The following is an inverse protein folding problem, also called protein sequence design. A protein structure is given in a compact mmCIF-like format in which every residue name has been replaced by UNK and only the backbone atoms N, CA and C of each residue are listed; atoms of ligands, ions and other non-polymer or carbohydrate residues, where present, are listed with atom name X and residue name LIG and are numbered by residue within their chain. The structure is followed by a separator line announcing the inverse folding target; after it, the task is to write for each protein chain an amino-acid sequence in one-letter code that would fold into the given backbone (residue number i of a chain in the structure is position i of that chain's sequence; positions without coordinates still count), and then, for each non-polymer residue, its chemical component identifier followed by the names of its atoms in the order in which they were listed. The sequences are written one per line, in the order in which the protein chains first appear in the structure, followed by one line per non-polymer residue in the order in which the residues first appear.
data_IF_308793420726
#
_entry.id   IF_308793420726
#
_cell.length_a   1.000
_cell.length_b   1.000
_cell.length_c   1.000
_cell.angle_alpha   90.00
_cell.angle_beta   90.00
_cell.angle_gamma   90.00
#
_symmetry.space_group_name_H-M   'P 1'
#
loop_
_entity.id
_entity.type
_entity.pdbx_description
1 polymer ?
#
# COMPACT_ATOMS: atom_id res chain seq x y z
N UNK A 1 -24.73 9.76 10.72
CA UNK A 1 -24.90 10.67 10.39
C UNK A 1 -24.19 11.81 11.50
N UNK A 2 -24.00 11.48 13.06
CA UNK A 2 -22.86 12.74 13.37
C UNK A 2 -21.65 11.86 13.00
N UNK A 3 -20.85 10.77 13.08
CA UNK A 3 -19.88 10.42 12.13
C UNK A 3 -19.73 10.62 10.84
N UNK A 4 -20.16 10.35 10.73
CA UNK A 4 -20.73 11.23 8.70
C UNK A 4 -19.42 12.63 8.80
N UNK A 5 -20.85 13.10 9.50
CA UNK A 5 -20.83 14.64 9.20
C UNK A 5 -19.02 14.50 10.06
N UNK A 6 -18.49 14.51 11.39
CA UNK A 6 -17.57 14.50 11.50
C UNK A 6 -16.25 14.07 10.63
N UNK A 7 -16.52 12.90 9.89
CA UNK A 7 -15.43 12.49 8.50
C UNK A 7 -15.51 13.27 7.55
N UNK A 8 -16.40 13.84 7.51
CA UNK A 8 -16.72 14.84 5.99
C UNK A 8 -16.63 16.31 6.48
N UNK A 9 -16.87 17.02 7.94
CA UNK A 9 -16.19 18.53 7.96
C UNK A 9 -14.80 18.50 8.53
N UNK A 10 -14.22 16.99 9.33
CA UNK A 10 -12.72 17.07 9.71
C UNK A 10 -12.01 16.31 8.67
N UNK A 11 -11.85 16.53 7.55
CA UNK A 11 -10.46 15.87 6.68
C UNK A 11 -9.40 16.29 7.30
N UNK A 12 -9.01 17.63 7.55
CA UNK A 12 -7.63 18.62 8.01
C UNK A 12 -7.38 18.00 9.68
N UNK A 13 -8.07 17.61 10.15
CA UNK A 13 -8.02 16.85 11.25
C UNK A 13 -7.53 15.36 11.20
N UNK A 14 -7.90 14.74 10.58
CA UNK A 14 -7.98 13.24 9.76
C UNK A 14 -6.62 13.85 9.88
N UNK A 15 -6.13 14.42 8.44
CA UNK A 15 -4.97 14.79 7.81
C UNK A 15 -3.71 14.76 9.49
N UNK A 16 -4.25 15.62 10.26
CA UNK A 16 -3.51 15.93 11.59
C UNK A 16 -2.96 14.96 12.01
N UNK A 17 -4.31 14.07 12.59
CA UNK A 17 -3.96 12.78 13.05
C UNK A 17 -3.18 11.78 12.59
N UNK A 18 -3.47 11.80 11.19
CA UNK A 18 -2.67 10.82 10.74
C UNK A 18 -1.06 11.01 10.76
N UNK A 19 -1.14 12.57 10.46
CA UNK A 19 0.33 13.27 10.43
C UNK A 19 1.08 13.21 12.04
N UNK A 20 0.47 13.21 12.49
CA UNK A 20 0.86 12.77 14.28
C UNK A 20 1.10 11.55 14.89
N UNK A 21 0.52 10.52 14.05
CA UNK A 21 0.72 9.22 14.00
C UNK A 21 1.59 9.08 13.47
N UNK A 22 2.17 9.59 11.83
CA UNK A 22 3.29 9.56 11.13
C UNK A 22 4.95 10.21 12.05
N UNK A 23 4.66 10.62 12.35
CA UNK A 23 5.74 11.99 13.06
C UNK A 23 5.75 11.08 14.52
N UNK A 24 4.77 10.50 15.02
CA UNK A 24 4.78 9.88 16.21
C UNK A 24 5.82 8.52 16.04
N UNK A 25 5.04 7.25 14.97
CA UNK A 25 5.49 6.47 14.21
C UNK A 25 7.39 6.40 14.18
N UNK A 26 7.65 7.44 13.39
CA UNK A 26 8.80 7.99 13.60
C UNK A 26 9.87 8.31 14.63
N UNK A 27 9.42 8.36 15.57
CA UNK A 27 10.03 8.53 16.48
C UNK A 27 10.08 6.69 17.23
N UNK A 28 9.38 6.06 17.57
CA UNK A 28 9.10 5.07 18.52
C UNK A 28 9.87 3.51 18.06
N UNK A 29 10.09 2.57 19.09
CA UNK A 29 10.03 1.03 18.59
C UNK A 29 9.06 1.04 17.95
N UNK A 30 8.96 -0.07 17.21
CA UNK A 30 8.42 -0.85 16.48
C UNK A 30 6.89 -0.99 16.93
N UNK A 31 7.07 -1.60 18.42
CA UNK A 31 5.47 -2.05 18.93
C UNK A 31 4.56 -1.02 19.21
N UNK A 32 4.98 0.26 19.31
CA UNK A 32 4.11 1.68 19.35
C UNK A 32 3.81 1.93 17.93
N UNK A 33 4.06 1.15 16.94
CA UNK A 33 3.36 1.45 15.63
C UNK A 33 2.30 0.15 15.07
N UNK A 34 2.11 -0.55 15.54
CA UNK A 34 1.22 -1.57 15.42
C UNK A 34 -0.08 -1.05 15.43
N UNK A 35 -0.60 -0.64 16.94
CA UNK A 35 -1.26 0.09 16.91
C UNK A 35 -2.19 1.51 16.40
N UNK A 36 -1.18 1.86 15.69
CA UNK A 36 -1.45 3.35 14.82
C UNK A 36 -2.18 2.49 13.33
N UNK A 37 -1.17 1.59 13.14
CA UNK A 37 -1.94 0.80 11.53
C UNK A 37 -3.63 0.20 12.36
N UNK A 38 -3.51 -0.44 12.95
CA UNK A 38 -4.81 -1.26 13.16
C UNK A 38 -5.75 0.18 13.20
N UNK A 39 -5.57 1.67 13.81
CA UNK A 39 -6.18 2.40 13.62
C UNK A 39 -6.72 2.39 12.32
N UNK A 40 -5.50 3.12 11.48
CA UNK A 40 -5.76 3.38 10.13
C UNK A 40 -6.68 2.14 9.67
N UNK A 41 -6.57 1.31 9.68
CA UNK A 41 -7.19 0.12 9.22
C UNK A 41 -8.65 0.08 9.37
N UNK A 42 -9.29 0.85 10.73
CA UNK A 42 -10.56 0.90 10.41
C UNK A 42 -11.20 2.24 10.20
N UNK A 43 -10.42 2.55 9.97
CA UNK A 43 -10.81 4.12 9.10
C UNK A 43 -10.66 3.81 7.26
N UNK A 44 -10.41 3.34 7.21
CA UNK A 44 -10.43 2.44 5.81
C UNK A 44 -11.45 1.92 5.55
N UNK A 45 -12.00 0.87 6.07
CA UNK A 45 -13.25 0.00 6.13
C UNK A 45 -14.18 0.82 6.49
N UNK A 46 -14.49 1.85 6.80
CA UNK A 46 -15.58 3.11 6.90
C UNK A 46 -16.37 2.71 5.72
N UNK A 47 -17.84 2.66 5.96
CA UNK A 47 -18.68 2.77 4.60
C UNK A 47 -19.21 3.80 4.91
N UNK A 48 -18.23 5.35 4.20
CA UNK A 48 -19.12 6.67 3.99
C UNK A 48 -19.01 6.83 2.56
N UNK A 49 -19.27 7.87 2.38
CA UNK A 49 -19.35 8.47 1.19
C UNK A 49 -17.54 8.71 0.24
N UNK A 50 -16.62 8.95 1.19
CA UNK A 50 -15.38 8.96 0.80
C UNK A 50 -14.05 8.06 0.90
N UNK A 51 -14.39 6.52 0.58
CA UNK A 51 -13.41 5.12 0.82
C UNK A 51 -12.07 5.48 -0.07
N UNK A 52 -12.58 6.43 -1.47
CA UNK A 52 -11.61 6.64 -1.99
C UNK A 52 -9.97 7.07 -1.56
N UNK A 53 -10.54 8.49 -1.05
CA UNK A 53 -9.75 9.39 -0.83
C UNK A 53 -8.89 8.93 0.86
N UNK A 54 -9.55 8.27 1.59
CA UNK A 54 -8.99 7.33 2.66
C UNK A 54 -7.76 6.41 2.61
N UNK A 55 -8.47 5.70 1.55
CA UNK A 55 -7.60 4.53 1.23
C UNK A 55 -6.45 5.07 0.56
N UNK A 56 -6.19 6.10 -0.69
CA UNK A 56 -5.49 5.98 -1.53
C UNK A 56 -4.27 7.11 -0.20
N UNK A 57 -4.76 7.86 0.86
CA UNK A 57 -3.99 8.55 1.90
C UNK A 57 -3.38 7.27 2.83
N UNK A 58 -4.24 6.30 3.24
CA UNK A 58 -3.53 5.30 4.52
C UNK A 58 -2.41 4.44 3.42
N UNK A 59 -2.71 4.38 1.97
CA UNK A 59 -1.74 3.82 1.23
C UNK A 59 -0.47 4.41 1.25
N UNK A 60 -0.31 5.24 0.83
CA UNK A 60 0.62 6.72 0.79
C UNK A 60 1.79 6.76 2.33
N UNK A 61 0.48 6.77 3.03
CA UNK A 61 1.73 7.37 4.65
C UNK A 61 2.47 6.25 4.55
N UNK A 62 1.32 4.75 4.91
CA UNK A 62 2.23 3.57 5.32
C UNK A 62 2.95 2.99 4.08
N UNK A 63 3.14 3.38 2.83
CA UNK A 63 4.42 2.99 1.66
C UNK A 63 5.33 4.09 2.21
N UNK A 64 5.33 5.37 3.12
CA UNK A 64 6.07 6.30 3.40
C UNK A 64 6.93 5.68 4.88
N UNK A 65 6.05 5.54 5.17
CA UNK A 65 6.66 4.93 6.85
C UNK A 65 7.31 3.61 6.59
N UNK A 66 6.92 2.77 5.74
CA UNK A 66 7.87 1.39 5.33
C UNK A 66 8.68 1.78 4.78
N UNK A 67 9.09 2.96 3.80
CA UNK A 67 10.55 3.46 3.58
C UNK A 67 11.64 3.71 4.74
N UNK A 68 10.88 4.88 5.25
CA UNK A 68 11.57 5.06 6.55
C UNK A 68 12.26 3.97 7.41
N UNK A 69 11.52 2.71 7.58
CA UNK A 69 11.91 1.49 8.22
C UNK A 69 12.71 0.62 7.43
N UNK A 70 12.93 1.02 5.96
CA UNK A 70 13.95 -0.22 5.01
C UNK A 70 14.63 -0.79 5.50
N UNK A 71 15.59 -0.39 6.16
CA UNK A 71 16.53 -0.97 7.07
C UNK A 71 16.46 -1.77 7.85
N UNK A 72 15.15 -2.13 8.48
CA UNK A 72 14.38 -2.77 9.33
C UNK A 72 14.24 -3.98 9.16
N UNK A 73 14.28 -4.83 9.18
CA UNK A 73 13.11 -6.62 8.63
C UNK A 73 11.72 -5.83 9.23
N UNK A 74 11.20 -5.25 10.40
CA UNK A 74 10.49 -5.24 10.98
C UNK A 74 9.37 -4.05 9.88
N UNK A 75 9.71 -3.72 8.44
CA UNK A 75 8.90 -2.65 7.66
C UNK A 75 7.86 -3.63 7.22
N UNK A 76 8.14 -5.23 7.35
CA UNK A 76 6.96 -5.94 6.79
C UNK A 76 5.81 -5.72 7.44
N UNK A 77 5.77 -5.30 8.86
CA UNK A 77 4.44 -4.89 9.49
C UNK A 77 3.61 -3.56 8.54
N UNK A 78 4.15 -3.01 7.99
CA UNK A 78 3.69 -1.83 6.90
C UNK A 78 2.64 -3.27 5.87
N UNK A 79 3.65 -3.86 5.33
CA UNK A 79 3.38 -4.39 4.58
C UNK A 79 1.85 -5.49 4.60
N UNK A 80 2.00 -6.09 5.71
CA UNK A 80 1.11 -7.08 6.48
C UNK A 80 -0.51 -6.28 6.84
N UNK A 81 -0.18 -4.83 6.87
CA UNK A 81 -1.37 -3.85 6.83
C UNK A 81 -1.84 -3.40 5.74
N UNK A 82 -1.06 -3.07 4.68
CA UNK A 82 -1.13 -2.85 3.12
C UNK A 82 -2.03 -4.48 2.77
N UNK A 83 -1.83 -5.57 2.87
CA UNK A 83 -2.22 -7.30 3.09
C UNK A 83 -3.54 -6.86 2.65
N UNK A 84 -3.94 -6.98 3.82
CA UNK A 84 -4.95 -6.77 4.65
C UNK A 84 -6.17 -5.83 4.54
N UNK A 85 -5.78 -4.50 4.14
CA UNK A 85 -6.43 -4.00 3.28
C UNK A 85 -6.73 -4.36 2.11
N UNK A 86 -6.00 -5.06 1.02
CA UNK A 86 -6.13 -5.41 -0.23
C UNK A 86 -7.24 -6.35 -0.43
N UNK A 87 -7.37 -7.43 0.87
CA UNK A 87 -8.00 -8.24 0.53
C UNK A 87 -9.36 -7.89 1.43
N UNK A 88 -9.42 -6.66 1.91
CA UNK A 88 -11.20 -6.12 2.47
C UNK A 88 -11.85 -5.83 1.50
N UNK A 89 -13.12 -5.40 1.93
CA UNK A 89 -14.12 -5.07 0.76
C UNK A 89 -13.90 -3.39 0.24
N UNK A 90 -12.86 -2.70 0.58
CA UNK A 90 -12.14 -1.41 -0.15
C UNK A 90 -11.01 -1.71 -0.85
N UNK A 91 -10.18 -3.25 -0.89
CA UNK A 91 -9.51 -4.02 -1.79
C UNK A 91 -9.07 -3.58 -2.65
N UNK A 92 -9.81 -3.30 -3.57
CA UNK A 92 -10.12 -3.30 -5.18
C UNK A 92 -9.66 -1.20 -5.22
N UNK A 93 -10.48 -0.52 -4.45
CA UNK A 93 -9.27 1.07 -4.30
C UNK A 93 -7.68 0.77 -3.71
N UNK A 94 -7.58 0.16 -3.04
CA UNK A 94 -6.61 -0.33 -2.87
C UNK A 94 -5.03 -0.69 -3.58
N UNK A 95 -5.46 -1.81 -3.98
CA UNK A 95 -4.61 -2.33 -5.13
C UNK A 95 -4.15 -1.43 -6.41
N UNK A 96 -5.31 -0.68 -6.33
CA UNK A 96 -5.45 0.35 -7.71
C UNK A 96 -4.38 1.61 -7.42
N UNK A 97 -4.43 2.05 -6.17
CA UNK A 97 -3.61 3.00 -6.09
C UNK A 97 -1.91 2.23 -5.37
N UNK A 98 -2.00 1.00 -5.05
CA UNK A 98 -0.41 0.28 -5.02
C UNK A 98 -0.07 0.00 -6.82
N UNK A 99 -0.99 -0.34 -7.53
CA UNK A 99 -0.50 -0.28 -9.12
C UNK A 99 0.29 1.19 -9.54
N UNK A 100 -0.54 2.14 -8.84
CA UNK A 100 -0.21 3.27 -9.75
C UNK A 100 1.29 3.78 -9.03
N UNK A 101 1.53 3.30 -7.61
CA UNK A 101 2.53 3.51 -7.06
C UNK A 101 4.08 2.86 -7.40
N UNK A 102 4.13 1.60 -8.30
CA UNK A 102 4.86 0.55 -8.29
C UNK A 102 6.28 0.97 -8.16
N UNK A 103 6.60 1.75 -9.15
CA UNK A 103 7.75 2.88 -9.49
C UNK A 103 8.66 3.17 -8.07
N UNK A 104 7.92 3.68 -6.90
CA UNK A 104 8.40 4.29 -5.64
C UNK A 104 8.14 2.91 -4.99
N UNK A 105 7.81 2.02 -5.01
CA UNK A 105 7.94 0.73 -4.08
C UNK A 105 8.40 -0.86 -4.75
N UNK A 106 8.15 -1.07 -5.56
CA UNK A 106 8.61 -2.37 -6.31
C UNK A 106 10.62 -2.51 -6.05
N UNK A 107 11.51 -1.30 -6.50
CA UNK A 107 12.71 -0.91 -6.75
C UNK A 107 13.25 -0.46 -5.30
N UNK A 108 12.68 -0.07 -4.12
CA UNK A 108 13.26 -0.30 -2.75
C UNK A 108 13.09 -1.62 -1.93
N UNK A 109 11.49 -2.35 -2.07
CA UNK A 109 11.24 -2.89 -1.36
C UNK A 109 11.66 -4.58 -2.09
N UNK A 110 11.45 -4.64 -3.23
CA UNK A 110 11.66 -5.65 -4.04
C UNK A 110 13.32 -6.36 -4.33
N UNK A 111 13.95 -5.52 -5.06
CA UNK A 111 14.64 -5.42 -5.94
C UNK A 111 16.04 -5.25 -4.91
N UNK A 112 16.08 -3.87 -4.27
CA UNK A 112 17.40 -3.53 -3.44
C UNK A 112 16.81 -3.77 -1.89
N UNK A 113 16.21 -4.21 -1.49
CA UNK A 113 16.22 -4.59 -0.32
C UNK A 113 17.35 -5.78 0.28
N UNK A 114 18.17 -5.49 1.65
CA UNK A 114 18.71 -6.16 2.18
C UNK A 114 18.19 -7.68 2.47
N UNK A 115 16.62 -7.36 2.84
CA UNK A 115 16.66 -8.78 3.97
C UNK A 115 15.54 -9.73 2.99
N UNK A 116 15.76 -10.89 2.76
CA UNK A 116 15.14 -11.71 2.20
C UNK A 116 13.70 -11.81 2.55
N UNK A 117 13.32 -11.50 3.98
CA UNK A 117 11.70 -11.36 4.14
C UNK A 117 10.95 -10.45 3.91
N UNK A 118 11.79 -9.49 3.46
CA UNK A 118 11.21 -7.82 2.88
C UNK A 118 10.82 -8.38 1.54
N UNK A 119 11.70 -8.70 0.99
CA UNK A 119 11.68 -9.26 -0.80
C UNK A 119 10.58 -10.19 -0.71
N UNK A 120 10.32 -11.16 -0.32
CA UNK A 120 9.41 -11.99 -0.60
C UNK A 120 7.92 -11.37 -0.06
N UNK A 121 8.13 -10.71 0.88
CA UNK A 121 7.10 -9.96 1.50
C UNK A 121 6.14 -8.81 0.38
N UNK A 122 7.04 -8.10 -0.18
CA UNK A 122 6.85 -7.49 -1.31
C UNK A 122 6.29 -8.41 -2.63
N UNK A 123 7.31 -9.44 -3.26
CA UNK A 123 6.59 -9.96 -4.06
C UNK A 123 5.08 -10.97 -3.97
N UNK A 124 4.78 -11.17 -2.40
CA UNK A 124 3.31 -11.47 -2.04
C UNK A 124 2.17 -10.45 -2.37
N UNK A 125 2.78 -9.08 -2.06
CA UNK A 125 2.39 -7.92 -2.28
C UNK A 125 2.17 -7.77 -4.02
N UNK A 126 2.91 -8.02 -4.61
CA UNK A 126 2.94 -7.80 -6.47
C UNK A 126 1.87 -9.10 -6.03
N UNK A 127 1.79 -10.16 -6.19
CA UNK A 127 0.63 -11.54 -6.41
C UNK A 127 -0.92 -10.55 -5.67
N UNK A 128 -1.09 -10.19 -4.97
CA UNK A 128 -1.99 -9.53 -4.28
C UNK A 128 -2.28 -8.07 -5.26
N UNK A 129 -1.36 -7.90 -5.98
CA UNK A 129 -1.62 -6.33 -6.67
C UNK A 129 -2.08 -6.43 -8.11
N UNK A 130 -1.26 -7.88 -8.60
CA UNK A 130 -1.50 -7.79 -9.86
C UNK A 130 -1.68 -8.97 -10.13
N UNK A 131 -0.81 -9.89 -10.06
CA UNK A 131 -1.00 -11.30 -10.54
C UNK A 131 -2.43 -12.14 -10.03
N UNK A 132 -3.19 -11.77 -9.15
CA UNK A 132 -4.05 -12.31 -8.65
C UNK A 132 -5.66 -11.66 -9.50
N UNK A 133 -5.24 -10.49 -10.48
CA UNK A 133 -6.58 -10.21 -10.85
C UNK A 133 -6.61 -11.10 -12.14
N UNK A 134 -5.24 -11.91 -12.96
CA UNK A 134 -5.45 -12.68 -13.67
C UNK A 134 -6.37 -14.03 -13.46
N UNK A 135 -5.93 -14.56 -12.20
CA UNK A 135 -7.08 -15.46 -12.02
C UNK A 135 -8.64 -14.99 -11.43
N UNK A 136 -8.61 -13.65 -11.68
CA UNK A 136 -10.07 -13.26 -11.22
C UNK A 136 -11.20 -12.82 -12.31
N UNK A 137 -10.32 -12.91 -13.80
CA UNK A 137 -10.62 -12.35 -15.40
C UNK A 137 -12.19 -13.89 -15.76
N UNK A 138 -12.90 -12.50 -15.63
CA UNK A 138 -14.16 -13.32 -16.07
C UNK A 138 -14.89 -12.93 -17.15
N UNK A 139 -14.22 -11.57 -18.26
CA UNK A 139 -14.73 -11.36 -19.88
C UNK A 139 -13.13 -10.41 -20.23
N UNK A 140 -13.24 -10.39 -21.61
CA UNK A 140 -12.49 -9.48 -22.27
C UNK A 140 -12.00 -8.38 -22.09
N UNK A 141 -12.51 -7.67 -20.80
CA UNK A 141 -11.96 -5.91 -20.39
C UNK A 141 -11.18 -6.66 -19.16
N UNK A 142 -11.61 -7.40 -18.19
CA UNK A 142 -11.00 -7.65 -17.31
C UNK A 142 -9.69 -7.97 -17.16
N UNK A 143 -9.52 -9.53 -18.38
CA UNK A 143 -8.38 -9.90 -19.15
C UNK A 143 -7.37 -8.75 -19.61
N UNK A 144 -8.18 -7.74 -20.63
CA UNK A 144 -7.18 -6.44 -20.19
C UNK A 144 -6.45 -5.79 -19.86
N UNK A 145 -7.09 -5.41 -18.46
CA UNK A 145 -6.79 -4.70 -17.06
C UNK A 145 -5.92 -5.23 -16.26
N UNK A 146 -6.10 -6.90 -16.65
CA UNK A 146 -4.78 -7.52 -15.90
C UNK A 146 -3.49 -8.00 -16.61
N UNK A 147 -4.01 -7.84 -18.29
CA UNK A 147 -2.66 -7.76 -18.62
C UNK A 147 -1.76 -6.43 -19.09
N UNK A 148 -2.59 -5.38 -18.85
CA UNK A 148 -1.41 -4.30 -18.37
C UNK A 148 -1.23 -3.93 -17.27
N UNK A 149 -2.27 -4.48 -16.26
CA UNK A 149 -0.64 -4.69 -14.58
C UNK A 149 0.09 -4.89 -15.03
N UNK A 150 -0.17 -6.62 -15.74
CA UNK A 150 1.72 -7.02 -15.90
C UNK A 150 2.67 -6.64 -16.86
N UNK A 151 1.87 -5.63 -17.88
CA UNK A 151 2.88 -5.33 -18.68
C UNK A 151 3.78 -4.04 -18.11
N UNK A 152 3.48 -3.24 -17.44
CA UNK A 152 3.45 -1.97 -16.51
C UNK A 152 4.64 -2.92 -15.17
N UNK A 153 4.43 -3.67 -14.50
CA UNK A 153 5.11 -4.60 -14.06
C UNK A 153 6.27 -4.72 -14.53
N UNK A 154 6.42 -5.26 -15.72
CA UNK A 154 6.97 -5.99 -16.65
C UNK A 154 8.22 -4.89 -17.10
N UNK A 155 7.51 -4.20 -17.68
CA UNK A 155 8.97 -2.96 -18.22
C UNK A 155 9.25 -2.16 -17.08
N UNK A 156 8.80 -1.85 -16.05
CA UNK A 156 9.45 -1.61 -14.97
C UNK A 156 10.94 -2.09 -14.63
N UNK A 157 10.54 -3.45 -14.80
CA UNK A 157 11.88 -4.45 -14.36
C UNK A 157 12.75 -4.17 -15.23
N UNK A 158 12.48 -4.02 -16.37
CA UNK A 158 13.34 -4.32 -17.43
C UNK A 158 14.42 -2.67 -17.35
N UNK A 159 13.10 -2.22 -17.50
CA UNK A 159 14.08 -0.55 -17.39
C UNK A 159 15.58 -0.02 -16.28
N UNK A 160 14.63 -1.03 -14.95
CA UNK A 160 16.07 -0.84 -14.20
C UNK A 160 17.09 -1.96 -14.42
N UNK A 161 16.58 -3.31 -14.94
CA UNK A 161 18.14 -4.02 -15.74
C UNK A 161 18.99 -3.44 -16.14
N UNK A 162 18.08 -2.53 -17.25
CA UNK A 162 18.68 -1.46 -18.61
C UNK A 162 19.60 -0.63 -17.44
N UNK A 163 18.84 -0.20 -16.37
CA UNK A 163 19.57 0.85 -15.66
C UNK A 163 20.90 0.59 -15.02
N UNK A 164 21.23 -0.63 -14.45
CA UNK A 164 22.06 -1.43 -13.54
C UNK A 164 23.18 -1.49 -14.22
N UNK A 165 23.47 -1.97 -16.08
CA UNK A 165 24.42 -2.62 -16.75
C UNK A 165 24.91 -1.68 -16.96
N UNK A 166 24.64 0.04 -17.20
CA UNK A 166 25.33 1.34 -17.51
C UNK A 166 25.89 1.81 -16.41
#
# INVERSE_FOLDING_TARGET
DIFSYFCNNNYPFFQELVTQLCHAASNYHLETIKPYLEHIFYLCLMNDGLPHKRVQFAVQEVLKLSKTYNNFPNCCECFHFIEAICESHVGPIAQRFLELYLSEWVPTFLLYNMYDVVRQKAESLCDIVIFKKLDEVRDEQDMQEAEESVKKLYCLLLDMMESAEA
#
